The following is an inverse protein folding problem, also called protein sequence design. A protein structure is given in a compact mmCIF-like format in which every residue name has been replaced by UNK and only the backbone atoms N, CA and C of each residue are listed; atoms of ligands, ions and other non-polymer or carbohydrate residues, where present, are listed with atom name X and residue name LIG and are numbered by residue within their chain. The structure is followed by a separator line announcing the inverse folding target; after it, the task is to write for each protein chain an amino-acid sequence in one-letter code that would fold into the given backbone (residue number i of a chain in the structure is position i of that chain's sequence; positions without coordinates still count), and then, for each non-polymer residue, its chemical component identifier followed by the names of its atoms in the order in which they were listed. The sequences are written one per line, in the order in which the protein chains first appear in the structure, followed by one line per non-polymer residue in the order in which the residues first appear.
data_IF_305794969397
#
_entry.id   IF_305794969397
#
_cell.length_a   1.000
_cell.length_b   1.000
_cell.length_c   1.000
_cell.angle_alpha   90.00
_cell.angle_beta   90.00
_cell.angle_gamma   90.00
#
_symmetry.space_group_name_H-M   'P 1'
#
loop_
_entity.id
_entity.type
_entity.pdbx_description
1 polymer ?
#
# COMPACT_ATOMS: atom_id res chain seq x y z
N UNK A 1 -8.85 10.22 -2.46
CA UNK A 1 -7.87 9.07 -1.49
C UNK A 1 -7.02 9.92 -0.57
N UNK A 2 -6.69 11.10 -0.86
CA UNK A 2 -5.82 12.04 -0.05
C UNK A 2 -5.91 12.09 1.14
N UNK A 3 -7.62 11.93 1.87
CA UNK A 3 -7.61 12.00 3.04
C UNK A 3 -7.65 10.87 3.80
N UNK A 4 -7.36 9.84 3.29
CA UNK A 4 -7.33 8.51 4.06
C UNK A 4 -5.50 7.82 3.76
N UNK A 5 -4.77 8.60 3.65
CA UNK A 5 -2.94 8.65 3.10
C UNK A 5 -2.35 8.55 4.58
N UNK A 6 -1.29 7.81 5.08
CA UNK A 6 -0.74 7.86 6.15
C UNK A 6 -0.09 9.61 6.15
N UNK A 7 -0.32 9.40 7.84
CA UNK A 7 -0.20 11.01 8.18
C UNK A 7 -1.52 12.01 7.64
N UNK A 8 -2.16 11.75 7.15
CA UNK A 8 -3.50 12.38 6.81
C UNK A 8 -4.15 12.94 8.13
N UNK A 9 -5.11 13.83 7.92
CA UNK A 9 -5.41 14.83 9.17
C UNK A 9 -6.98 13.69 9.11
N UNK A 10 -7.51 13.21 7.92
CA UNK A 10 -8.57 12.16 7.78
C UNK A 10 -7.95 10.89 7.65
N UNK A 11 -9.54 9.74 7.85
CA UNK A 11 -9.01 8.11 7.57
C UNK A 11 -9.96 7.77 6.87
N UNK A 12 -9.47 6.54 6.05
CA UNK A 12 -10.64 5.82 5.66
C UNK A 12 -11.72 4.85 6.39
N UNK A 13 -13.01 5.75 6.69
CA UNK A 13 -13.95 4.93 8.05
C UNK A 13 -15.02 4.11 7.22
N UNK A 14 -15.07 2.84 7.72
CA UNK A 14 -15.97 1.71 6.98
C UNK A 14 -17.11 2.32 7.36
N UNK A 15 -18.64 2.41 6.19
CA UNK A 15 -19.47 2.60 6.40
C UNK A 15 -20.23 2.01 7.44
N UNK A 16 -20.27 0.68 7.75
CA UNK A 16 -20.61 0.18 9.00
C UNK A 16 -19.36 -0.94 9.84
N UNK A 17 -19.49 -0.62 11.06
CA UNK A 17 -18.73 -1.45 12.16
C UNK A 17 -18.86 -2.98 11.67
N UNK A 18 -18.81 -3.68 11.20
CA UNK A 18 -19.05 -5.19 11.04
C UNK A 18 -18.03 -5.43 10.11
N UNK A 19 -18.05 -6.83 9.49
CA UNK A 19 -17.27 -7.73 9.02
C UNK A 19 -17.66 -7.08 7.54
N UNK A 20 -17.21 -7.80 6.52
CA UNK A 20 -16.70 -7.55 5.18
C UNK A 20 -16.99 -5.87 4.58
N UNK A 21 -15.84 -4.72 5.09
CA UNK A 21 -15.71 -4.01 4.90
C UNK A 21 -14.24 -4.08 4.40
N UNK A 22 -14.17 -2.99 3.77
CA UNK A 22 -12.61 -3.24 3.28
C UNK A 22 -12.33 -1.36 2.72
N UNK A 23 -10.82 -1.51 2.80
CA UNK A 23 -10.08 -0.21 2.39
C UNK A 23 -9.80 -0.19 0.87
N UNK A 24 -9.91 0.17 -0.44
CA UNK A 24 -9.52 -0.20 -1.73
C UNK A 24 -8.19 1.00 -1.82
N UNK A 25 -7.04 0.06 -2.57
CA UNK A 25 -6.20 1.12 -2.82
C UNK A 25 -5.86 0.59 -4.02
N UNK A 26 -6.25 1.46 -5.28
CA UNK A 26 -6.25 1.66 -6.61
C UNK A 26 -4.71 2.71 -7.19
N UNK A 27 -4.06 1.53 -7.40
CA UNK A 27 -2.50 2.24 -7.84
C UNK A 27 -2.10 2.76 -9.13
N UNK A 28 -3.35 2.86 -10.31
CA UNK A 28 -3.94 3.37 -11.09
C UNK A 28 -3.18 2.34 -12.17
N UNK A 29 -1.88 1.57 -12.01
CA UNK A 29 -1.27 0.80 -13.13
C UNK A 29 -0.84 -0.79 -12.21
N UNK A 30 -0.55 -1.57 -12.92
CA UNK A 30 -0.04 -2.96 -12.53
C UNK A 30 1.22 -2.93 -11.79
N UNK A 31 1.69 -3.02 -10.38
CA UNK A 31 3.18 -2.68 -9.39
C UNK A 31 3.36 -4.12 -9.05
N UNK A 32 4.66 -4.29 -8.82
CA UNK A 32 5.62 -5.23 -7.46
C UNK A 32 4.99 -4.73 -6.59
N UNK A 33 3.59 -5.21 -4.94
CA UNK A 33 3.90 -5.03 -3.70
C UNK A 33 4.53 -5.82 -2.95
N UNK A 34 5.47 -5.84 -2.26
CA UNK A 34 5.56 -6.65 -0.94
C UNK A 34 5.30 -6.00 0.07
N UNK A 35 4.25 -5.79 0.32
CA UNK A 35 3.91 -5.13 1.93
C UNK A 35 2.34 -4.29 1.69
N UNK A 36 2.22 -3.70 3.34
CA UNK A 36 1.47 -2.65 3.58
C UNK A 36 1.98 -1.82 4.82
N UNK A 37 1.23 -0.41 5.09
CA UNK A 37 1.25 0.40 5.95
C UNK A 37 0.15 0.16 6.69
N UNK A 38 0.09 0.37 7.16
CA UNK A 38 -1.44 0.86 8.47
C UNK A 38 -1.52 1.78 9.44
N UNK A 39 -2.07 2.94 9.64
CA UNK A 39 -1.91 3.88 11.02
C UNK A 39 -3.34 3.83 11.08
N UNK A 40 -3.69 4.00 12.49
CA UNK A 40 -5.00 4.17 12.79
C UNK A 40 -5.31 6.11 12.92
N UNK A 41 -6.80 6.17 13.63
CA UNK A 41 -6.89 7.36 13.53
C UNK A 41 -7.68 8.25 14.72
N UNK A 42 -7.07 9.22 14.97
CA UNK A 42 -7.58 10.38 16.02
C UNK A 42 -8.87 10.55 16.10
N UNK A 43 -9.80 10.28 16.00
CA UNK A 43 -11.35 11.03 15.74
C UNK A 43 -11.31 11.83 17.22
N UNK A 44 -10.53 12.23 17.74
CA UNK A 44 -10.76 13.65 18.64
C UNK A 44 -11.49 12.84 19.95
N UNK A 45 -12.79 12.26 19.70
CA UNK A 45 -13.49 11.73 21.23
C UNK A 45 -13.54 10.46 21.55
N UNK A 46 -12.46 9.78 19.75
CA UNK A 46 -11.65 8.06 20.15
C UNK A 46 -11.04 7.90 19.38
N UNK A 47 -10.23 6.76 19.80
CA UNK A 47 -9.03 6.50 19.07
C UNK A 47 -9.66 4.93 18.02
N UNK A 48 -9.43 5.46 17.24
CA UNK A 48 -10.20 4.31 16.24
C UNK A 48 -9.12 3.46 15.02
N UNK A 49 -9.00 2.07 15.35
CA UNK A 49 -8.08 1.66 14.45
C UNK A 49 -8.23 0.26 13.91
N UNK A 50 -7.30 -0.28 13.33
CA UNK A 50 -8.12 -1.88 12.92
C UNK A 50 -6.74 -2.79 14.03
N UNK A 51 -7.19 -3.70 14.26
CA UNK A 51 -6.04 -4.65 14.99
C UNK A 51 -5.52 -5.65 14.09
N UNK A 52 -6.27 -6.10 13.37
CA UNK A 52 -5.91 -7.10 12.57
C UNK A 52 -6.72 -7.51 10.97
N UNK A 53 -6.12 -7.60 9.50
CA UNK A 53 -6.52 -7.23 8.65
C UNK A 53 -6.43 -8.65 7.88
N UNK A 54 -6.66 -8.95 6.87
CA UNK A 54 -6.53 -9.74 5.47
C UNK A 54 -6.31 -8.95 3.95
N UNK A 55 -5.70 -9.77 3.48
CA UNK A 55 -5.03 -8.76 2.21
C UNK A 55 -5.42 -9.30 0.94
N UNK A 56 -6.68 -8.50 0.08
CA UNK A 56 -6.75 -8.99 -1.04
C UNK A 56 -6.12 -8.30 -2.42
N UNK A 57 -6.01 -8.71 -3.46
CA UNK A 57 -5.63 -8.21 -4.22
C UNK A 57 -5.98 -8.62 -5.69
N UNK A 58 -6.17 -7.62 -7.01
CA UNK A 58 -6.50 -7.56 -8.53
C UNK A 58 -5.77 -6.75 -9.57
N UNK A 59 -5.79 -7.47 -10.48
CA UNK A 59 -5.50 -6.72 -12.01
C UNK A 59 -5.95 -6.43 -12.31
N UNK A 60 -7.76 -6.69 -12.48
CA UNK A 60 -9.22 -5.77 -13.12
C UNK A 60 -10.01 -5.45 -12.10
N UNK A 61 -10.20 -5.38 -10.94
CA UNK A 61 -10.93 -5.37 -9.99
C UNK A 61 -11.99 -5.88 -9.90
N UNK A 62 -12.26 -7.17 -10.77
CA UNK A 62 -12.70 -8.34 -10.64
C UNK A 62 -12.83 -9.78 -10.23
N UNK A 63 -12.09 -10.00 -9.98
CA UNK A 63 -11.09 -11.04 -9.98
C UNK A 63 -10.40 -10.87 -8.80
N UNK A 64 -10.57 -11.53 -7.53
CA UNK A 64 -9.72 -10.92 -6.28
C UNK A 64 -8.93 -12.12 -5.79
N UNK A 65 -7.25 -12.14 -5.19
CA UNK A 65 -6.86 -13.20 -4.96
C UNK A 65 -6.56 -12.74 -3.27
N UNK A 66 -6.38 -13.81 -2.67
CA UNK A 66 -5.71 -13.18 -1.05
C UNK A 66 -4.35 -13.32 -1.28
N UNK A 67 -3.55 -12.75 -0.29
CA UNK A 67 -1.91 -12.79 0.05
C UNK A 67 -2.36 -13.66 0.44
N UNK A 68 -2.52 -14.32 1.61
CA UNK A 68 -2.59 -15.11 2.66
C UNK A 68 -1.84 -14.69 4.02
N UNK A 69 -2.55 -15.28 5.00
CA UNK A 69 -2.29 -15.08 6.35
C UNK A 69 -3.07 -13.81 6.96
N UNK A 70 -3.13 -13.81 8.47
CA UNK A 70 -3.40 -12.51 8.92
C UNK A 70 -2.48 -11.40 9.36
N UNK A 71 -2.50 -10.13 8.99
CA UNK A 71 -1.55 -9.18 9.58
C UNK A 71 -1.97 -8.53 10.64
N UNK A 72 -1.15 -8.89 11.69
CA UNK A 72 -0.99 -7.95 12.96
C UNK A 72 -1.07 -6.50 12.60
N UNK A 73 -2.01 -5.32 12.93
CA UNK A 73 -2.25 -4.20 12.89
C UNK A 73 -1.82 -3.48 14.16
N UNK A 74 -2.53 -1.83 14.33
CA UNK A 74 -2.30 -1.09 14.75
C UNK A 74 -2.87 -1.21 16.23
N UNK A 75 -1.91 -0.71 17.74
CA UNK A 75 -2.61 -0.84 19.02
C UNK A 75 -3.04 0.37 19.37
N UNK A 76 -2.55 1.39 18.41
CA UNK A 76 -3.27 2.99 18.97
C UNK A 76 -3.46 3.33 17.73
N UNK A 77 -3.84 4.83 17.47
CA UNK A 77 -4.46 5.59 16.54
C UNK A 77 -3.50 6.07 15.96
N UNK A 78 -1.99 6.61 16.03
CA UNK A 78 -1.00 7.34 15.85
C UNK A 78 0.29 6.56 14.84
N UNK A 79 0.67 5.60 15.72
CA UNK A 79 1.53 4.58 14.75
C UNK A 79 1.65 4.25 13.39
N UNK A 80 2.73 4.04 12.67
CA UNK A 80 2.63 3.23 11.45
C UNK A 80 2.92 1.87 11.53
N UNK A 81 2.06 1.17 11.22
CA UNK A 81 2.79 -0.58 11.50
C UNK A 81 2.86 -0.87 9.71
N UNK A 82 4.22 -1.74 9.51
CA UNK A 82 4.52 -2.12 8.48
C UNK A 82 4.17 -3.61 8.62
N UNK A 83 3.44 -4.43 7.05
CA UNK A 83 3.70 -5.42 7.42
C UNK A 83 4.22 -5.98 5.69
N UNK A 84 4.98 -7.13 6.17
CA UNK A 84 5.51 -7.63 4.36
C UNK A 84 4.71 -8.65 3.94
N UNK A 85 4.42 -9.40 2.73
CA UNK A 85 3.72 -10.15 2.37
C UNK A 85 4.40 -11.19 2.20
N UNK A 86 4.22 -12.62 2.24
CA UNK A 86 4.97 -13.96 2.69
C UNK A 86 5.83 -14.16 1.02
N UNK A 87 5.10 -13.90 -0.04
CA UNK A 87 5.10 -13.53 -1.47
C UNK A 87 5.36 -12.30 -1.84
N UNK A 88 5.80 -11.48 -2.80
CA UNK A 88 5.58 -10.05 -3.64
C UNK A 88 4.27 -10.17 -4.50
N UNK A 89 3.38 -9.71 -4.49
CA UNK A 89 2.40 -9.56 -5.93
C UNK A 89 2.23 -8.78 -7.09
N UNK A 90 1.67 -8.92 -8.14
CA UNK A 90 1.47 -7.73 -9.12
C UNK A 90 0.29 -7.81 -9.03
N UNK A 91 -0.36 -6.26 -8.84
CA UNK A 91 -1.35 -6.08 -8.86
C UNK A 91 -2.02 -4.12 -8.98
N UNK A 92 -2.71 -3.85 -9.17
CA UNK A 92 -3.36 -2.79 -9.28
C UNK A 92 -4.18 -2.35 -8.29
N UNK A 93 -5.33 -3.50 -7.78
CA UNK A 93 -5.95 -2.92 -7.21
C UNK A 93 -5.34 -3.63 -6.00
N UNK A 94 -6.03 -3.50 -4.50
CA UNK A 94 -5.12 -4.18 -3.21
C UNK A 94 -6.85 -3.46 -2.45
N UNK A 95 -7.21 -4.52 -1.60
CA UNK A 95 -7.97 -4.32 -0.37
C UNK A 95 -7.45 -4.56 1.25
N UNK A 96 -7.64 -3.98 1.81
CA UNK A 96 -7.30 -4.51 3.34
C UNK A 96 -8.91 -4.63 4.08
N UNK A 97 -8.70 -5.72 4.13
CA UNK A 97 -10.44 -6.57 4.85
C UNK A 97 -10.17 -6.91 6.22
N UNK A 98 -10.68 -5.35 7.12
CA UNK A 98 -10.40 -5.29 8.58
C UNK A 98 -11.08 -6.88 9.39
N UNK A 99 -10.73 -7.37 9.90
CA UNK A 99 -10.93 -8.85 11.07
C UNK A 99 -11.14 -8.44 12.41
N UNK A 100 -10.37 -7.32 12.81
CA UNK A 100 -10.73 -7.01 14.12
C UNK A 100 -10.34 -5.80 14.28
N UNK A 101 -10.91 -4.23 15.17
CA UNK A 101 -10.39 -3.02 15.38
C UNK A 101 -11.38 -2.74 16.48
N UNK A 102 -10.94 -1.39 16.94
CA UNK A 102 -11.00 -0.83 18.38
C UNK A 102 -12.09 0.57 18.04
N UNK A 103 -13.13 0.58 18.83
CA UNK A 103 -14.62 1.42 18.68
C UNK A 103 -15.19 1.71 17.52
N UNK A 104 -13.91 2.02 16.07
CA UNK A 104 -14.72 2.07 14.59
C UNK A 104 -13.67 1.20 13.66
N UNK A 105 -13.96 1.01 12.62
CA UNK A 105 -12.95 0.65 11.41
C UNK A 105 -12.69 1.57 10.67
N UNK A 106 -11.64 2.20 11.44
CA UNK A 106 -10.72 3.57 10.54
C UNK A 106 -9.46 3.12 10.38
N UNK A 107 -8.61 3.39 8.81
CA UNK A 107 -7.47 3.47 8.73
C UNK A 107 -6.91 4.50 7.88
N UNK A 108 -6.13 4.74 7.94
CA UNK A 108 -4.95 5.13 6.98
C UNK A 108 -3.99 4.31 6.74
N UNK A 109 -3.87 4.06 5.49
CA UNK A 109 -3.13 3.12 5.01
C UNK A 109 -2.14 3.34 3.47
N UNK A 110 -0.83 2.24 3.40
CA UNK A 110 -0.37 2.58 1.94
C UNK A 110 0.40 1.32 1.81
N UNK A 111 1.32 1.11 0.85
CA UNK A 111 1.79 -0.23 0.35
C UNK A 111 3.17 0.15 -0.06
N UNK A 112 4.30 -0.19 0.31
CA UNK A 112 5.17 -1.21 -0.11
C UNK A 112 5.47 -1.64 -1.33
N UNK A 113 5.79 -0.59 -2.32
CA UNK A 113 6.46 -0.82 -3.53
C UNK A 113 7.79 -1.63 -4.09
N UNK A 114 8.05 -2.25 -4.48
CA UNK A 114 9.50 -2.52 -4.59
C UNK A 114 9.76 -2.37 -6.21
N UNK A 115 10.49 -0.94 -6.64
CA UNK A 115 10.56 -0.88 -8.26
C UNK A 115 11.15 -2.26 -8.89
N UNK A 116 10.97 -3.15 -9.88
CA UNK A 116 11.16 -3.35 -10.86
C UNK A 116 12.95 -3.04 -11.02
N UNK A 117 13.71 -3.60 -11.45
CA UNK A 117 15.31 -3.46 -11.71
C UNK A 117 14.73 -2.98 -12.92
N UNK A 118 15.06 -1.23 -13.03
CA UNK A 118 15.19 -0.27 -14.49
C UNK A 118 16.29 -1.41 -15.18
N UNK A 119 15.48 -2.42 -16.20
CA UNK A 119 16.34 -3.00 -16.92
C UNK A 119 16.75 -1.72 -18.05
N UNK A 120 18.20 -1.27 -17.90
CA UNK A 120 18.28 -0.05 -18.47
C UNK A 120 18.06 0.12 -19.92
N UNK A 121 17.34 1.18 -20.18
CA UNK A 121 17.31 1.29 -21.53
C UNK A 121 18.30 1.88 -22.57
N UNK A 122 18.86 1.03 -23.10
CA UNK A 122 19.94 0.92 -23.55
C UNK A 122 20.16 2.01 -24.78
N UNK A 123 18.53 2.92 -24.75
CA UNK A 123 19.02 4.00 -25.95
C UNK A 123 19.26 5.17 -25.67
N UNK A 124 20.34 5.52 -24.19
CA UNK A 124 20.87 6.76 -23.74
C UNK A 124 22.15 6.92 -24.04
N UNK A 125 22.84 5.57 -24.44
CA UNK A 125 24.15 5.12 -24.67
C UNK A 125 24.59 5.63 -25.82
N UNK A 126 24.47 6.54 -26.69
CA UNK A 126 24.87 6.90 -28.02
C UNK A 126 25.00 8.54 -27.54
N UNK A 127 26.27 9.23 -27.29
CA UNK A 127 26.48 10.49 -27.03
C UNK A 127 27.79 11.00 -26.41
N UNK A 128 28.72 10.04 -26.60
CA UNK A 128 30.22 10.69 -25.91
C UNK A 128 31.17 11.00 -27.69
N UNK A 129 31.25 12.48 -27.89
CA UNK A 129 32.23 12.20 -28.95
C UNK A 129 32.98 12.11 -28.34
N UNK A 130 34.14 11.48 -29.40
CA UNK A 130 35.27 10.79 -29.21
C UNK A 130 36.31 12.37 -29.01
N UNK A 131 37.09 12.21 -28.18
CA UNK A 131 38.39 13.30 -28.29
C UNK A 131 39.26 13.31 -29.63
N UNK A 132 38.93 14.21 -30.34
CA UNK A 132 40.15 14.61 -31.47
C UNK A 132 41.58 14.71 -31.12
N UNK A 133 42.42 13.62 -31.05
CA UNK A 133 43.79 13.80 -30.78
C UNK A 133 44.46 14.95 -31.83
N UNK A 134 44.99 16.26 -31.38
CA UNK A 134 45.72 16.69 -32.09
C UNK A 134 47.12 16.22 -32.03
N UNK A 135 47.77 15.88 -33.74
CA UNK A 135 48.67 15.61 -33.95
C UNK A 135 49.62 16.72 -33.69
N UNK A 136 51.26 16.59 -33.24
CA UNK A 136 52.21 17.60 -33.00
C UNK A 136 53.22 16.86 -33.29
#
# INVERSE_FOLDING_TARGET
FENSMLDSNGAWVAAKNGKHEWMQIDLQSPMHIEGSITQGHDAGKAKEYVNKYEVQYSLDGLWWRRVGGDFEANEDAGSRVQNRFPRSVVARYVRLLPLTWKSRISMRAGLSICKAPEYGDKSKEAAVPTPRQTLA
#
